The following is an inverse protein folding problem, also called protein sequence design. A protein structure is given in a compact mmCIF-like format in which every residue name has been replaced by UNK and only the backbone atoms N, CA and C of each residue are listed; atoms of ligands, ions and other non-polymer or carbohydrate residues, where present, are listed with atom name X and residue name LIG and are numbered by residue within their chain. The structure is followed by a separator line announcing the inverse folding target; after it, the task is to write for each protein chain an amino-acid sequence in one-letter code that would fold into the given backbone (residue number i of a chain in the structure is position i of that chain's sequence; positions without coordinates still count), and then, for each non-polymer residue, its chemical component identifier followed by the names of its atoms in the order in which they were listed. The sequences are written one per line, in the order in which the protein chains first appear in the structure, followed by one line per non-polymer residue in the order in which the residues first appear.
data_IF_702680207310
#
_entry.id   IF_702680207310
#
_cell.length_a   1.000
_cell.length_b   1.000
_cell.length_c   1.000
_cell.angle_alpha   90.00
_cell.angle_beta   90.00
_cell.angle_gamma   90.00
#
_symmetry.space_group_name_H-M   'P 1'
#
loop_
_entity.id
_entity.type
_entity.pdbx_description
1 polymer ?
#
# COMPACT_ATOMS: atom_id res chain seq x y z
N UNK A 1 43.87 -11.37 -18.31
CA UNK A 1 42.89 -12.46 -19.47
C UNK A 1 41.77 -11.99 -20.45
N UNK A 2 42.22 -12.40 -21.31
CA UNK A 2 40.92 -11.67 -22.42
C UNK A 2 39.12 -12.30 -21.94
N UNK A 3 38.41 -11.08 -22.10
CA UNK A 3 37.05 -11.52 -21.57
C UNK A 3 36.61 -12.32 -22.75
N UNK A 4 36.19 -14.07 -22.30
CA UNK A 4 35.55 -14.62 -22.36
C UNK A 4 34.05 -14.93 -21.85
N UNK A 5 32.76 -14.90 -23.53
CA UNK A 5 31.48 -15.18 -22.86
C UNK A 5 31.21 -17.09 -22.77
N UNK A 6 31.64 -17.68 -23.22
CA UNK A 6 32.06 -18.93 -21.97
C UNK A 6 32.17 -18.69 -20.94
N UNK A 7 33.08 -18.10 -20.74
CA UNK A 7 33.04 -18.30 -19.17
C UNK A 7 31.94 -17.72 -18.53
N UNK A 8 31.32 -16.34 -18.75
CA UNK A 8 30.63 -15.43 -18.19
C UNK A 8 29.30 -16.51 -18.18
N UNK A 9 28.88 -17.09 -19.31
CA UNK A 9 27.87 -18.43 -19.26
C UNK A 9 28.02 -19.13 -18.60
N UNK A 10 29.24 -19.92 -17.99
CA UNK A 10 29.28 -20.88 -16.91
C UNK A 10 29.20 -20.33 -15.67
N UNK A 11 29.65 -19.00 -15.44
CA UNK A 11 29.26 -18.26 -14.56
C UNK A 11 27.57 -18.18 -13.61
N UNK A 12 27.03 -17.13 -14.87
CA UNK A 12 25.43 -17.54 -14.86
C UNK A 12 24.74 -18.64 -14.73
N UNK A 13 25.51 -19.74 -15.12
CA UNK A 13 24.53 -21.03 -15.46
C UNK A 13 24.83 -21.78 -13.58
N UNK A 14 25.91 -21.29 -13.35
CA UNK A 14 26.15 -21.92 -11.46
C UNK A 14 25.35 -21.21 -10.65
N UNK A 15 25.24 -20.20 -11.40
CA UNK A 15 24.65 -19.22 -10.02
C UNK A 15 22.89 -19.30 -9.91
N UNK A 16 22.54 -19.40 -11.18
CA UNK A 16 21.05 -20.31 -11.26
C UNK A 16 21.00 -21.05 -10.86
N UNK A 17 21.87 -22.10 -10.88
CA UNK A 17 21.84 -23.51 -10.18
C UNK A 17 21.80 -23.54 -8.69
N UNK A 18 23.38 -22.92 -8.07
CA UNK A 18 23.04 -22.56 -7.07
C UNK A 18 21.87 -21.99 -6.13
N UNK A 19 21.21 -20.82 -6.59
CA UNK A 19 20.33 -20.11 -6.27
C UNK A 19 18.97 -20.34 -6.23
N UNK A 20 18.80 -21.27 -7.52
CA UNK A 20 17.43 -22.26 -7.12
C UNK A 20 17.41 -23.43 -6.41
N UNK A 21 18.48 -24.02 -5.99
CA UNK A 21 19.07 -24.78 -5.08
C UNK A 21 18.54 -24.77 -3.39
N UNK A 22 19.05 -23.40 -3.34
CA UNK A 22 18.64 -22.70 -1.94
C UNK A 22 17.23 -22.46 -1.47
N UNK A 23 16.84 -23.04 0.09
CA UNK A 23 15.50 -23.08 0.87
C UNK A 23 14.90 -21.73 0.30
N UNK A 24 16.20 -20.44 0.79
CA UNK A 24 15.86 -19.07 0.62
C UNK A 24 15.15 -18.63 -1.29
N UNK A 25 15.62 -19.38 -1.91
CA UNK A 25 14.66 -18.87 -3.28
C UNK A 25 13.28 -19.88 -3.45
N UNK A 26 12.69 -20.73 -2.94
CA UNK A 26 11.55 -20.99 -2.96
C UNK A 26 10.77 -19.83 -1.73
N UNK A 27 11.15 -19.84 -0.92
CA UNK A 27 10.98 -18.38 0.22
C UNK A 27 10.74 -17.52 -0.68
N UNK A 28 11.46 -16.89 -1.49
CA UNK A 28 11.42 -15.81 -2.67
C UNK A 28 10.27 -15.56 -3.36
N UNK A 29 10.36 -17.05 -3.79
CA UNK A 29 9.12 -17.37 -4.69
C UNK A 29 7.57 -17.28 -4.63
N UNK A 30 7.31 -18.01 -3.02
CA UNK A 30 5.76 -18.17 -2.17
C UNK A 30 5.46 -16.98 -1.86
N UNK A 31 6.69 -16.25 -1.19
CA UNK A 31 6.26 -15.23 0.21
C UNK A 31 5.14 -14.34 -0.92
N UNK A 32 6.06 -13.69 -2.09
CA UNK A 32 4.85 -12.58 -2.86
C UNK A 32 3.68 -13.03 -2.98
N UNK A 33 3.25 -14.19 -2.92
CA UNK A 33 1.51 -15.01 -3.82
C UNK A 33 1.22 -15.07 -2.63
N UNK A 34 1.52 -15.40 -1.44
CA UNK A 34 1.19 -15.69 0.48
C UNK A 34 0.83 -14.00 0.83
N UNK A 35 1.62 -12.98 0.48
CA UNK A 35 1.39 -11.96 0.58
C UNK A 35 0.18 -11.41 0.27
N UNK A 36 -0.11 -11.50 -1.77
CA UNK A 36 -1.00 -11.05 -2.42
C UNK A 36 -2.35 -11.87 -2.16
N UNK A 37 -2.18 -13.22 -1.60
CA UNK A 37 -3.42 -13.67 -1.09
C UNK A 37 -3.74 -13.19 0.33
N UNK A 38 -3.21 -12.91 1.05
CA UNK A 38 -3.66 -12.29 2.20
C UNK A 38 -4.32 -10.66 1.96
N UNK A 39 -3.58 -10.02 1.14
CA UNK A 39 -4.23 -9.00 1.06
C UNK A 39 -5.97 -8.71 0.35
N UNK A 40 -5.47 -9.99 -0.62
CA UNK A 40 -7.10 -10.74 -1.35
C UNK A 40 -8.23 -11.20 -0.96
N UNK A 41 -7.97 -11.53 0.55
CA UNK A 41 -8.45 -11.65 1.92
C UNK A 41 -8.58 -10.62 2.76
N UNK A 42 -7.72 -9.65 2.95
CA UNK A 42 -8.09 -8.68 3.59
C UNK A 42 -9.01 -7.40 3.23
N UNK A 43 -9.29 -7.18 2.08
CA UNK A 43 -9.87 -6.44 1.14
C UNK A 43 -11.30 -6.72 1.69
N UNK A 44 -11.71 -7.88 1.30
CA UNK A 44 -13.68 -8.20 1.29
C UNK A 44 -13.43 -8.33 2.74
N UNK A 45 -12.76 -8.56 3.65
CA UNK A 45 -13.20 -8.87 5.09
C UNK A 45 -13.32 -7.56 5.74
N UNK A 46 -12.30 -6.69 5.59
CA UNK A 46 -12.12 -5.30 5.70
C UNK A 46 -13.47 -4.28 5.46
N UNK A 47 -13.76 -4.42 4.11
CA UNK A 47 -15.23 -4.68 3.61
C UNK A 47 -16.47 -4.92 4.43
N UNK A 48 -16.38 -6.84 4.84
CA UNK A 48 -17.48 -7.18 5.33
C UNK A 48 -17.37 -6.64 7.06
N UNK A 49 -16.32 -6.24 7.13
CA UNK A 49 -16.78 -5.64 9.02
C UNK A 49 -16.76 -4.09 8.93
N UNK A 50 -16.69 -3.30 8.02
CA UNK A 50 -17.04 -1.85 7.87
C UNK A 50 -18.42 -2.23 7.01
N UNK A 51 -19.09 -3.07 6.39
CA UNK A 51 -20.60 -2.91 6.05
C UNK A 51 -21.06 -3.82 6.98
N UNK A 52 -21.00 -4.47 7.88
CA UNK A 52 -21.24 -5.19 8.88
C UNK A 52 -21.57 -4.40 9.79
N UNK A 53 -21.44 -3.04 9.98
CA UNK A 53 -22.14 -2.16 10.70
C UNK A 53 -23.65 -1.18 9.60
N UNK A 54 -23.32 -1.96 8.18
CA UNK A 54 -24.99 -1.44 7.54
C UNK A 54 -25.75 -2.87 7.78
N UNK A 55 -25.51 -3.61 8.02
CA UNK A 55 -26.15 -5.11 8.23
C UNK A 55 -27.37 -5.19 9.47
N UNK A 56 -27.00 -4.11 10.54
CA UNK A 56 -27.29 -3.86 11.45
C UNK A 56 -28.68 -2.87 11.05
N UNK A 57 -29.56 -2.83 10.01
CA UNK A 57 -30.70 -2.42 8.84
C UNK A 57 -31.47 -3.74 9.02
N UNK A 58 -31.44 -4.78 9.59
CA UNK A 58 -32.38 -5.92 9.77
C UNK A 58 -33.43 -6.14 10.96
N UNK A 59 -33.32 -5.62 12.39
CA UNK A 59 -33.90 -5.54 13.47
C UNK A 59 -33.65 -3.84 13.96
N UNK A 60 -34.32 -3.89 15.19
CA UNK A 60 -34.56 -2.32 15.58
C UNK A 60 -33.37 -2.97 16.71
N UNK A 61 -32.51 -1.80 17.45
CA UNK A 61 -31.29 -1.78 17.88
C UNK A 61 -32.49 -1.50 19.68
N UNK A 62 -31.80 -2.12 20.23
CA UNK A 62 -33.09 -1.74 21.77
C UNK A 62 -31.63 -1.29 22.68
N UNK A 63 -32.12 0.18 22.97
CA UNK A 63 -30.89 0.79 23.67
C UNK A 63 -31.70 1.22 24.87
N UNK A 64 -31.27 0.94 26.58
CA UNK A 64 -31.63 1.37 27.71
C UNK A 64 -30.85 2.73 28.20
N UNK A 65 -32.10 3.15 28.60
CA UNK A 65 -31.57 4.83 29.48
C UNK A 65 -31.44 4.95 30.67
N UNK A 66 -30.80 5.10 31.27
CA UNK A 66 -30.96 5.96 33.03
C UNK A 66 -30.75 6.80 33.35
N UNK A 67 -31.53 7.82 33.42
CA UNK A 67 -31.29 9.33 33.56
C UNK A 67 -32.82 9.43 34.31
N UNK A 68 -33.02 11.16 34.57
CA UNK A 68 -33.89 11.69 35.12
C UNK A 68 -34.58 12.87 34.25
N UNK A 69 -34.18 12.99 33.34
CA UNK A 69 -34.29 14.30 32.61
C UNK A 69 -35.29 13.57 31.49
N UNK A 70 -36.73 13.39 31.96
CA UNK A 70 -37.75 12.28 30.78
C UNK A 70 -37.86 13.54 29.55
N UNK A 71 -38.00 14.36 30.13
CA UNK A 71 -38.21 15.42 28.58
C UNK A 71 -36.86 15.26 27.45
N UNK A 72 -35.43 15.05 28.05
CA UNK A 72 -34.44 14.78 27.17
C UNK A 72 -34.36 14.11 26.52
N UNK A 73 -34.89 12.15 27.04
CA UNK A 73 -34.80 11.39 26.53
C UNK A 73 -36.02 11.21 25.44
N UNK A 74 -37.32 12.29 26.10
CA UNK A 74 -38.32 12.00 24.64
C UNK A 74 -37.69 12.06 23.55
N UNK A 75 -37.32 13.97 23.49
CA UNK A 75 -36.47 14.40 22.59
C UNK A 75 -35.93 13.81 22.35
N UNK A 76 -34.44 13.13 22.20
CA UNK A 76 -33.65 11.53 21.77
C UNK A 76 -34.30 11.06 21.38
N UNK A 77 -35.39 10.47 21.67
CA UNK A 77 -36.14 9.21 21.11
C UNK A 77 -36.91 9.74 20.00
N UNK A 78 -37.58 11.33 19.61
CA UNK A 78 -38.16 11.44 18.43
C UNK A 78 -36.76 11.77 17.23
N UNK A 79 -35.99 11.98 17.94
CA UNK A 79 -34.63 11.96 16.46
C UNK A 79 -34.00 10.96 16.30
N UNK A 80 -34.10 10.39 16.70
CA UNK A 80 -33.65 8.63 16.92
C UNK A 80 -34.89 7.50 16.15
N UNK A 81 -35.96 7.66 16.32
CA UNK A 81 -37.10 7.54 15.29
C UNK A 81 -36.73 8.21 13.84
N UNK A 82 -36.05 9.26 13.45
CA UNK A 82 -35.79 9.68 12.26
C UNK A 82 -34.71 8.51 11.32
N UNK A 83 -34.31 7.77 11.94
CA UNK A 83 -33.17 7.12 11.83
C UNK A 83 -34.43 5.54 11.29
N UNK A 84 -34.39 5.16 9.89
CA UNK A 84 -35.66 4.26 9.79
C UNK A 84 -34.59 3.16 8.88
N UNK A 85 -35.38 1.58 9.49
CA UNK A 85 -34.83 0.32 9.09
C UNK A 85 -35.14 0.72 7.18
N UNK A 86 -35.10 0.06 5.89
CA UNK A 86 -35.37 -0.28 5.39
C UNK A 86 -36.88 -0.74 4.91
N UNK A 87 -37.42 -0.99 5.81
CA UNK A 87 -38.77 -1.56 5.89
C UNK A 87 -39.75 -0.52 6.69
N UNK A 88 -39.10 0.94 6.82
CA UNK A 88 -39.93 2.09 7.25
C UNK A 88 -40.18 1.87 8.80
N UNK A 89 -39.06 0.99 9.73
CA UNK A 89 -39.52 1.10 10.60
C UNK A 89 -38.57 1.43 11.55
N UNK A 90 -38.64 2.28 13.01
CA UNK A 90 -37.30 2.80 14.10
C UNK A 90 -36.26 1.95 14.24
N UNK A 91 -34.58 2.31 13.70
CA UNK A 91 -33.91 1.94 13.57
C UNK A 91 -33.57 1.39 14.98
N UNK A 92 -33.48 2.60 15.83
CA UNK A 92 -33.47 2.37 17.25
C UNK A 92 -34.83 2.61 18.22
N UNK A 93 -35.14 1.75 19.62
CA UNK A 93 -35.95 1.60 20.22
C UNK A 93 -35.15 2.16 21.68
N UNK A 94 -35.65 3.13 21.95
CA UNK A 94 -35.41 3.53 23.92
C UNK A 94 -35.93 2.81 24.41
N UNK A 95 -35.42 2.22 25.87
CA UNK A 95 -36.57 2.15 26.88
C UNK A 95 -35.58 2.62 27.91
N UNK A 96 -36.46 3.75 28.96
CA UNK A 96 -36.20 4.48 29.78
C UNK A 96 -36.40 3.54 31.06
N UNK A 97 -34.98 3.32 32.13
CA UNK A 97 -35.66 3.38 33.61
C UNK A 97 -35.25 4.57 34.48
N UNK A 98 -36.09 5.09 34.91
CA UNK A 98 -36.54 6.30 35.97
C UNK A 98 -35.87 5.60 36.78
N UNK A 99 -35.24 6.83 37.43
CA UNK A 99 -34.43 6.36 38.90
C UNK A 99 -35.79 6.96 40.25
N UNK A 100 -37.33 7.12 40.29
CA UNK A 100 -37.72 6.93 40.92
C UNK A 100 -37.99 6.13 42.28
N UNK A 101 -37.22 6.69 43.35
CA UNK A 101 -36.55 5.68 44.65
C UNK A 101 -35.68 4.69 44.51
N UNK A 102 -34.92 4.61 43.39
CA UNK A 102 -34.23 3.44 43.10
C UNK A 102 -32.90 3.87 43.26
N UNK A 103 -32.15 3.04 44.16
CA UNK A 103 -30.22 3.31 43.66
C UNK A 103 -29.99 2.83 42.38
N UNK A 104 -29.22 3.75 42.20
CA UNK A 104 -28.91 3.97 40.80
C UNK A 104 -27.92 2.64 40.56
N UNK A 105 -27.51 2.07 41.60
CA UNK A 105 -26.56 0.91 41.55
C UNK A 105 -27.42 -0.01 41.14
N UNK A 106 -28.84 -0.64 41.19
CA UNK A 106 -29.90 -1.74 41.30
C UNK A 106 -30.13 -1.13 39.86
N UNK A 107 -30.52 -0.09 39.03
CA UNK A 107 -30.57 0.01 38.04
C UNK A 107 -29.68 -0.10 37.13
N UNK A 108 -28.24 0.18 36.80
CA UNK A 108 -27.42 -0.08 36.48
C UNK A 108 -27.18 -2.10 36.20
N UNK A 109 -27.39 -2.64 37.57
CA UNK A 109 -27.12 -3.93 37.41
C UNK A 109 -28.42 -5.00 37.06
N UNK A 110 -29.87 -3.86 36.59
CA UNK A 110 -31.00 -4.42 36.16
C UNK A 110 -30.40 -4.26 34.40
N UNK A 111 -29.89 -3.24 34.28
CA UNK A 111 -29.66 -2.45 33.01
C UNK A 111 -28.23 -3.78 32.40
N UNK A 112 -27.36 -4.29 33.23
CA UNK A 112 -26.69 -4.91 32.79
C UNK A 112 -26.94 -6.80 32.80
N UNK A 113 -27.98 -6.66 33.35
CA UNK A 113 -28.67 -7.85 33.14
C UNK A 113 -29.13 -8.21 31.86
N UNK A 114 -30.60 -6.80 31.39
CA UNK A 114 -30.91 -6.60 30.17
C UNK A 114 -29.98 -7.12 29.21
N UNK A 115 -28.75 -6.71 28.95
CA UNK A 115 -27.59 -6.66 28.31
C UNK A 115 -27.19 -7.87 27.55
N UNK A 116 -26.87 -8.36 29.12
CA UNK A 116 -26.43 -10.00 29.35
C UNK A 116 -27.23 -10.84 28.87
N UNK A 117 -28.49 -10.98 28.71
CA UNK A 117 -29.66 -11.71 28.52
C UNK A 117 -30.02 -11.79 27.27
N UNK A 118 -29.63 -10.32 26.13
CA UNK A 118 -29.82 -9.95 25.04
C UNK A 118 -31.33 -9.18 24.88
N UNK A 119 -31.90 -9.09 25.90
CA UNK A 119 -33.01 -8.50 25.59
C UNK A 119 -32.78 -6.40 25.15
N UNK A 120 -31.58 -6.07 25.52
CA UNK A 120 -31.10 -5.11 24.94
C UNK A 120 -29.63 -4.86 24.82
N UNK A 121 -29.57 -4.43 23.40
CA UNK A 121 -27.93 -4.52 22.93
C UNK A 121 -27.15 -3.30 23.90
N UNK A 122 -27.21 -2.18 24.03
CA UNK A 122 -26.39 -1.32 24.80
C UNK A 122 -27.40 -0.66 25.95
N UNK A 123 -26.91 0.04 26.60
CA UNK A 123 -27.08 0.87 28.13
C UNK A 123 -26.43 2.26 28.07
N UNK A 124 -27.13 3.93 28.01
CA UNK A 124 -26.51 4.61 28.37
C UNK A 124 -26.85 5.16 29.92
N UNK A 125 -26.05 5.52 30.87
CA UNK A 125 -25.98 6.55 32.12
C UNK A 125 -25.92 7.64 31.84
N UNK A 126 -26.88 8.30 32.15
CA UNK A 126 -26.67 10.13 32.29
C UNK A 126 -26.12 10.21 33.53
N UNK A 127 -24.86 11.28 33.67
CA UNK A 127 -24.37 11.36 34.62
C UNK A 127 -24.63 12.46 35.08
N UNK A 128 -25.28 13.19 36.06
CA UNK A 128 -26.38 14.31 36.37
C UNK A 128 -26.96 15.23 35.88
N UNK A 129 -27.01 16.23 35.72
CA UNK A 129 -27.53 16.97 34.60
C UNK A 129 -27.00 16.75 33.12
N UNK A 130 -26.97 16.47 32.33
CA UNK A 130 -26.78 16.11 30.87
C UNK A 130 -26.41 17.48 30.29
N UNK A 131 -27.55 18.40 30.58
CA UNK A 131 -27.42 19.50 30.19
C UNK A 131 -25.96 20.66 30.28
N UNK A 132 -26.09 20.66 31.35
CA UNK A 132 -24.61 21.63 31.56
C UNK A 132 -23.34 20.53 31.88
N UNK A 133 -23.11 19.51 31.92
CA UNK A 133 -21.70 18.53 32.04
C UNK A 133 -21.44 17.86 30.79
N UNK A 134 -22.66 17.22 30.07
CA UNK A 134 -22.99 16.85 29.15
C UNK A 134 -21.82 15.34 28.79
N UNK A 135 -21.85 14.95 29.86
CA UNK A 135 -21.18 13.37 30.33
C UNK A 135 -22.45 12.17 30.46
N UNK A 136 -21.99 11.42 29.32
CA UNK A 136 -22.95 10.37 29.74
C UNK A 136 -21.79 9.00 29.11
N UNK A 137 -22.27 7.78 30.22
CA UNK A 137 -21.73 6.47 30.22
C UNK A 137 -22.29 5.96 29.50
N UNK A 138 -21.56 5.13 27.86
CA UNK A 138 -22.32 3.84 27.28
C UNK A 138 -21.62 2.42 27.45
N UNK A 139 -22.21 1.67 27.64
CA UNK A 139 -22.31 0.35 28.28
C UNK A 139 -22.77 -0.40 26.89
N UNK A 140 -22.19 -1.68 26.69
CA UNK A 140 -22.16 -2.83 25.62
C UNK A 140 -21.90 -3.81 25.78
N UNK A 141 -22.48 -5.33 25.37
CA UNK A 141 -21.87 -6.35 25.37
C UNK A 141 -20.60 -7.15 24.78
N UNK A 142 -19.67 -7.24 24.98
CA UNK A 142 -18.43 -7.19 24.11
C UNK A 142 -18.31 -7.57 22.56
N UNK A 143 -18.24 -6.46 21.93
CA UNK A 143 -17.63 -7.14 20.29
C UNK A 143 -18.85 -6.35 19.50
N UNK A 144 -19.81 -5.43 20.29
CA UNK A 144 -20.85 -4.54 19.02
C UNK A 144 -20.30 -3.22 19.14
N UNK A 145 -20.65 -3.01 17.60
CA UNK A 145 -20.35 -1.76 16.58
C UNK A 145 -19.78 -0.73 17.01
N UNK A 146 -18.47 -0.61 16.05
CA UNK A 146 -17.56 0.38 16.24
C UNK A 146 -18.88 2.02 16.34
N UNK A 147 -19.36 1.70 15.19
CA UNK A 147 -20.43 3.15 15.52
C UNK A 147 -21.82 3.09 15.73
N UNK A 148 -22.10 2.54 16.66
CA UNK A 148 -22.96 2.72 17.32
C UNK A 148 -23.28 3.87 18.57
N UNK A 149 -21.91 3.94 18.90
CA UNK A 149 -21.67 4.73 20.18
C UNK A 149 -21.65 6.66 19.53
N UNK A 150 -21.20 6.32 18.07
CA UNK A 150 -20.94 7.50 17.25
C UNK A 150 -22.18 8.24 16.72
N UNK A 151 -23.38 7.48 16.57
CA UNK A 151 -24.50 8.09 15.73
C UNK A 151 -25.36 8.03 17.32
N UNK A 152 -25.24 7.56 18.38
CA UNK A 152 -25.99 7.94 19.08
C UNK A 152 -25.36 9.40 19.98
N UNK A 153 -24.61 9.40 20.00
CA UNK A 153 -23.54 10.57 20.69
C UNK A 153 -24.04 11.54 19.81
N UNK A 154 -24.26 11.91 18.41
CA UNK A 154 -23.99 12.53 17.28
C UNK A 154 -25.95 13.10 17.74
N UNK A 155 -26.30 12.34 17.53
CA UNK A 155 -27.90 12.32 18.18
C UNK A 155 -28.30 12.87 19.65
N UNK A 156 -27.69 12.73 20.22
CA UNK A 156 -27.57 13.61 21.71
C UNK A 156 -27.39 14.56 21.65
N UNK A 157 -26.08 14.96 21.23
CA UNK A 157 -25.42 15.90 21.08
C UNK A 157 -26.37 17.01 20.32
N UNK A 158 -27.15 16.97 18.99
CA UNK A 158 -27.86 17.84 18.87
C UNK A 158 -29.08 17.73 19.59
N UNK A 159 -29.66 17.29 19.97
CA UNK A 159 -30.90 17.50 21.12
C UNK A 159 -30.22 18.65 22.68
N UNK A 160 -28.72 18.19 22.81
CA UNK A 160 -28.78 18.81 23.91
C UNK A 160 -28.67 20.26 23.79
N UNK A 161 -27.52 20.49 22.61
CA UNK A 161 -27.56 21.51 21.96
C UNK A 161 -28.65 22.06 21.76
N UNK A 162 -29.72 21.85 21.24
CA UNK A 162 -30.71 22.38 21.14
C UNK A 162 -31.65 23.49 22.55
N UNK A 163 -31.81 22.38 23.69
CA UNK A 163 -31.78 22.70 24.56
C UNK A 163 -31.15 23.63 25.22
N UNK A 164 -29.50 23.73 25.13
CA UNK A 164 -28.89 24.89 26.01
C UNK A 164 -28.94 26.16 24.51
N UNK A 165 -29.23 26.24 23.37
CA UNK A 165 -29.83 27.15 22.67
C UNK A 165 -31.06 27.75 23.18
N UNK A 166 -32.19 26.93 23.84
CA UNK A 166 -33.32 27.59 24.28
C UNK A 166 -33.32 28.60 25.46
N UNK A 167 -32.51 27.62 26.28
CA UNK A 167 -31.79 28.22 27.79
C UNK A 167 -31.70 29.71 27.58
N UNK A 168 -30.60 29.72 26.59
CA UNK A 168 -30.43 31.12 26.54
C UNK A 168 -31.51 32.09 25.39
N UNK A 169 -32.43 31.62 25.34
CA UNK A 169 -33.32 32.41 24.26
C UNK A 169 -33.20 32.43 22.79
N UNK A 170 -32.17 31.61 22.41
CA UNK A 170 -32.00 31.52 21.04
C UNK A 170 -32.58 30.55 20.61
N UNK A 171 -33.02 31.17 19.44
CA UNK A 171 -33.95 29.84 18.72
C UNK A 171 -32.91 29.12 17.70
N UNK A 172 -33.41 27.66 17.92
CA UNK A 172 -32.53 26.42 17.56
C UNK A 172 -32.80 26.72 15.87
N UNK A 173 -33.96 26.41 15.88
CA UNK A 173 -33.93 26.99 14.08
C UNK A 173 -33.67 27.39 13.36
N UNK A 174 -32.72 28.74 13.81
CA UNK A 174 -32.56 29.83 12.82
C UNK A 174 -31.08 29.52 12.97
N UNK A 175 -30.41 29.15 14.01
CA UNK A 175 -28.90 28.47 14.55
C UNK A 175 -29.14 27.32 13.20
N UNK A 176 -29.69 26.06 13.27
CA UNK A 176 -29.69 25.48 12.78
C UNK A 176 -29.97 25.61 11.11
N UNK A 177 -30.48 26.77 10.85
CA UNK A 177 -29.94 27.22 9.23
C UNK A 177 -29.00 28.00 9.20
N UNK A 178 -28.66 28.62 10.02
CA UNK A 178 -27.08 29.14 9.87
C UNK A 178 -25.75 28.40 9.82
N UNK A 179 -26.13 27.26 10.39
CA UNK A 179 -24.97 26.37 10.41
C UNK A 179 -25.29 25.21 9.27
N UNK A 180 -26.30 25.43 8.41
CA UNK A 180 -26.41 24.36 7.75
C UNK A 180 -25.19 24.10 6.62
N UNK A 181 -24.98 23.13 6.84
CA UNK A 181 -23.47 22.71 5.68
C UNK A 181 -24.00 22.82 4.13
N UNK A 182 -23.11 23.39 3.48
CA UNK A 182 -23.36 23.44 1.92
C UNK A 182 -23.41 22.54 1.27
N UNK A 183 -24.37 21.78 0.94
CA UNK A 183 -24.34 20.42 0.20
C UNK A 183 -24.17 20.71 -1.41
N UNK A 184 -23.17 20.23 -1.41
CA UNK A 184 -22.33 19.98 -2.61
C UNK A 184 -23.08 19.18 -3.60
N UNK A 185 -23.96 19.59 -4.53
CA UNK A 185 -24.20 18.53 -5.56
C UNK A 185 -23.48 18.89 -7.00
N UNK A 186 -22.43 17.49 -7.08
CA UNK A 186 -21.65 17.72 -8.18
C UNK A 186 -21.96 17.51 -9.23
N UNK A 187 -21.74 18.59 -9.92
CA UNK A 187 -22.37 18.22 -11.73
C UNK A 187 -21.21 18.29 -13.27
N UNK A 188 -20.67 16.84 -12.81
CA UNK A 188 -19.93 17.13 -14.37
C UNK A 188 -20.37 17.84 -15.44
N UNK A 189 -19.84 19.02 -15.60
CA UNK A 189 -19.89 19.24 -16.94
C UNK A 189 -19.01 18.93 -18.26
N UNK A 190 -19.76 18.48 -18.74
CA UNK A 190 -19.29 17.70 -19.88
C UNK A 190 -18.84 18.86 -20.82
N UNK A 191 -17.67 19.09 -21.55
CA UNK A 191 -17.48 20.19 -22.15
C UNK A 191 -17.75 20.01 -24.02
N UNK A 192 -18.04 19.06 -24.06
CA UNK A 192 -18.81 18.82 -25.52
C UNK A 192 -20.66 18.96 -25.20
N UNK A 193 -21.08 19.65 -26.23
CA UNK A 193 -22.57 20.10 -26.32
C UNK A 193 -22.88 18.98 -26.98
N UNK A 194 -23.24 17.67 -26.12
CA UNK A 194 -23.95 16.07 -27.12
C UNK A 194 -25.82 16.74 -26.78
N UNK A 195 -26.52 15.40 -27.25
CA UNK A 195 -27.80 15.53 -27.36
C UNK A 195 -28.79 15.19 -26.05
N UNK A 196 -29.86 15.79 -25.77
CA UNK A 196 -30.23 15.44 -24.11
C UNK A 196 -30.23 14.21 -23.92
N UNK A 197 -30.30 13.27 -24.76
CA UNK A 197 -30.42 11.62 -24.41
C UNK A 197 -29.21 11.07 -24.16
N UNK A 198 -27.89 12.07 -23.97
CA UNK A 198 -26.89 10.47 -23.60
C UNK A 198 -26.57 11.29 -22.02
N UNK A 199 -27.36 12.41 -21.43
CA UNK A 199 -27.03 12.79 -20.42
C UNK A 199 -27.33 11.92 -19.40
N UNK A 200 -27.87 10.79 -19.14
CA UNK A 200 -27.74 9.73 -18.48
C UNK A 200 -26.44 8.82 -18.60
N UNK A 201 -25.87 9.41 -19.76
CA UNK A 201 -24.83 7.80 -20.04
C UNK A 201 -23.56 9.12 -19.26
N UNK A 202 -23.88 9.78 -19.29
CA UNK A 202 -22.51 11.11 -18.71
C UNK A 202 -22.70 11.12 -17.28
N UNK A 203 -23.67 11.04 -16.55
CA UNK A 203 -23.75 10.57 -15.52
C UNK A 203 -23.61 9.40 -14.90
N UNK A 204 -23.74 8.38 -15.65
CA UNK A 204 -23.22 6.88 -15.49
C UNK A 204 -21.52 7.01 -15.87
N UNK A 205 -21.14 7.98 -16.77
CA UNK A 205 -19.50 7.36 -16.70
C UNK A 205 -18.88 8.24 -15.65
N UNK A 206 -19.34 9.71 -14.76
CA UNK A 206 -18.44 9.98 -13.74
C UNK A 206 -18.82 9.05 -12.48
N UNK A 207 -20.12 8.60 -12.31
CA UNK A 207 -19.94 7.90 -11.31
C UNK A 207 -18.87 6.67 -11.52
N UNK A 208 -18.91 5.86 -13.17
CA UNK A 208 -18.01 4.80 -13.25
C UNK A 208 -16.80 5.19 -13.65
N UNK A 209 -16.24 6.28 -13.79
CA UNK A 209 -15.04 7.25 -13.31
C UNK A 209 -14.32 7.37 -11.69
N UNK A 210 -15.32 7.74 -10.44
CA UNK A 210 -15.02 7.49 -9.20
C UNK A 210 -15.00 5.88 -9.34
N UNK A 211 -15.51 4.90 -9.48
CA UNK A 211 -15.65 3.85 -9.18
C UNK A 211 -14.45 3.02 -9.94
N UNK A 212 -14.35 3.58 -10.76
CA UNK A 212 -12.94 2.82 -11.91
C UNK A 212 -11.85 3.30 -11.07
N UNK A 213 -11.71 4.47 -10.81
CA UNK A 213 -10.74 5.00 -9.66
C UNK A 213 -10.27 4.48 -8.49
N UNK A 214 -11.56 3.42 -7.68
CA UNK A 214 -11.16 2.79 -6.87
C UNK A 214 -11.06 0.89 -6.56
N UNK A 215 -11.58 0.68 -8.08
CA UNK A 215 -11.27 -0.79 -8.35
C UNK A 215 -9.66 -1.07 -9.16
N UNK A 216 -9.19 0.22 -9.25
CA UNK A 216 -7.91 0.11 -10.22
C UNK A 216 -7.07 0.25 -9.29
N UNK A 217 -6.99 0.95 -7.62
CA UNK A 217 -5.71 1.32 -6.88
C UNK A 217 -5.62 -0.43 -6.60
N UNK A 218 -6.51 -1.18 -6.32
CA UNK A 218 -6.01 -2.92 -5.58
C UNK A 218 -5.38 -3.48 -6.82
N UNK A 219 -5.26 -3.51 -8.23
CA UNK A 219 -4.37 -3.92 -9.12
C UNK A 219 -3.14 -3.05 -9.26
N UNK A 220 -3.04 -2.22 -9.16
CA UNK A 220 -1.55 -1.33 -9.20
C UNK A 220 -1.15 -1.69 -8.46
N UNK A 221 -1.75 -1.50 -6.78
CA UNK A 221 -0.88 -2.11 -5.71
C UNK A 221 0.04 -2.88 -5.87
N UNK A 222 -1.05 -4.25 -6.12
CA UNK A 222 -0.50 -5.76 -6.70
C UNK A 222 0.80 -5.43 -7.56
N UNK A 223 0.59 -4.91 -8.59
CA UNK A 223 1.80 -4.54 -9.96
C UNK A 223 2.70 -3.73 -8.87
N UNK A 224 2.80 -2.92 -7.91
CA UNK A 224 3.87 -2.15 -7.44
C UNK A 224 4.74 -3.43 -6.84
N UNK A 225 3.77 -3.86 -5.68
CA UNK A 225 4.36 -5.02 -4.63
C UNK A 225 4.80 -5.77 -5.73
N UNK A 226 4.86 -6.46 -6.80
CA UNK A 226 5.50 -7.74 -7.33
C UNK A 226 6.95 -7.05 -8.16
N UNK A 227 6.59 -5.71 -8.34
CA UNK A 227 7.58 -5.35 -8.89
C UNK A 227 8.88 -4.84 -8.11
N UNK A 228 8.30 -4.41 -6.54
CA UNK A 228 9.44 -4.78 -5.76
C UNK A 228 9.99 -5.64 -5.40
N UNK A 229 8.89 -7.20 -5.30
CA UNK A 229 9.23 -8.47 -4.98
C UNK A 229 10.54 -8.47 -5.76
N UNK A 230 10.26 -8.22 -7.35
CA UNK A 230 11.05 -8.57 -8.73
C UNK A 230 12.58 -8.04 -8.31
N UNK A 231 12.17 -6.81 -8.47
CA UNK A 231 13.60 -6.00 -8.77
C UNK A 231 14.59 -5.88 -7.49
N UNK A 232 13.90 -5.68 -6.34
CA UNK A 232 14.45 -5.32 -4.99
C UNK A 232 15.15 -6.84 -4.18
N UNK A 233 14.12 -7.39 -4.20
CA UNK A 233 14.21 -9.15 -3.42
C UNK A 233 15.49 -10.00 -4.04
N UNK A 234 15.62 -9.89 -5.46
CA UNK A 234 16.71 -10.33 -6.37
C UNK A 234 17.89 -10.00 -6.58
N UNK A 235 17.79 -8.53 -6.08
CA UNK A 235 18.97 -7.86 -6.37
C UNK A 235 19.64 -8.07 -4.85
N UNK A 236 18.57 -7.87 -3.80
CA UNK A 236 18.90 -8.64 -2.32
C UNK A 236 19.61 -9.97 -2.52
N UNK A 237 19.21 -10.97 -3.34
CA UNK A 237 19.91 -12.40 -2.77
C UNK A 237 21.38 -11.95 -4.00
N UNK A 238 21.37 -11.33 -4.61
CA UNK A 238 22.20 -11.22 -5.63
C UNK A 238 23.75 -10.53 -4.82
N UNK A 239 23.52 -9.25 -3.94
CA UNK A 239 24.28 -8.56 -2.80
C UNK A 239 24.63 -9.86 -2.07
N UNK A 240 23.89 -10.83 -1.27
CA UNK A 240 24.50 -11.76 -0.05
C UNK A 240 25.04 -12.57 -0.70
N UNK A 241 25.10 -13.33 -1.96
CA UNK A 241 25.37 -14.73 -2.61
C UNK A 241 26.87 -13.42 -2.98
N UNK A 242 27.02 -12.54 -3.21
CA UNK A 242 28.60 -11.87 -3.72
C UNK A 242 29.23 -11.58 -1.77
N UNK A 243 28.84 -11.27 -0.92
CA UNK A 243 28.86 -11.23 0.00
C UNK A 243 29.92 -12.45 0.95
N UNK A 244 28.69 -13.45 0.59
CA UNK A 244 29.14 -15.07 1.24
C UNK A 244 30.25 -15.45 0.30
N UNK A 245 30.56 -14.90 -0.83
CA UNK A 245 31.61 -15.73 -1.70
C UNK A 245 32.49 -15.35 -1.65
N UNK A 246 32.82 -13.54 -0.87
CA UNK A 246 34.20 -13.05 -0.93
C UNK A 246 33.97 -13.24 0.63
N UNK A 247 33.24 -13.77 1.60
CA UNK A 247 33.56 -14.33 2.68
C UNK A 247 33.76 -16.02 3.13
N UNK A 248 33.64 -16.64 2.39
CA UNK A 248 34.24 -18.15 1.84
C UNK A 248 35.09 -18.07 1.59
N UNK A 249 35.91 -17.25 0.77
CA UNK A 249 37.33 -17.52 -0.09
C UNK A 249 36.82 -18.09 -1.45
N UNK A 250 35.99 -18.16 -1.15
CA UNK A 250 35.34 -18.89 -2.65
C UNK A 250 35.63 -18.14 -4.02
N UNK A 251 35.70 -16.49 -4.02
CA UNK A 251 35.83 -15.80 -4.80
C UNK A 251 37.72 -16.27 -5.03
N UNK A 252 38.25 -16.00 -4.50
CA UNK A 252 39.85 -16.13 -5.06
C UNK A 252 40.18 -17.21 -5.54
N UNK A 253 39.52 -18.33 -5.43
CA UNK A 253 39.50 -19.44 -6.11
C UNK A 253 38.97 -19.31 -7.50
N UNK A 254 37.68 -18.56 -7.60
CA UNK A 254 37.60 -18.19 -8.74
C UNK A 254 38.41 -17.16 -10.12
N UNK A 255 38.46 -16.29 -8.88
CA UNK A 255 39.58 -15.37 -9.78
C UNK A 255 40.87 -15.54 -10.18
N UNK A 256 41.39 -16.98 -9.51
CA UNK A 256 42.54 -17.87 -9.77
C UNK A 256 42.34 -18.66 -11.33
N UNK A 257 41.09 -18.67 -12.27
CA UNK A 257 40.81 -19.44 -13.39
C UNK A 257 39.42 -18.12 -14.29
N UNK A 258 39.06 -16.84 -13.52
CA UNK A 258 38.36 -15.80 -14.08
C UNK A 258 38.89 -14.60 -14.00
N UNK A 259 38.68 -13.64 -14.91
CA UNK A 259 38.73 -12.13 -14.36
C UNK A 259 37.47 -11.79 -13.64
N UNK A 260 37.57 -10.56 -13.21
CA UNK A 260 36.49 -10.01 -12.68
C UNK A 260 35.09 -9.67 -13.17
N UNK A 261 35.42 -9.15 -14.22
CA UNK A 261 34.75 -8.94 -15.57
C UNK A 261 33.73 -9.84 -15.55
N UNK A 262 34.05 -10.66 -15.56
CA UNK A 262 33.47 -12.01 -16.19
C UNK A 262 33.00 -12.73 -15.19
N UNK A 263 32.96 -12.69 -14.07
CA UNK A 263 32.46 -13.19 -12.97
C UNK A 263 31.22 -12.21 -12.60
N UNK A 264 31.44 -10.50 -12.66
CA UNK A 264 30.83 -9.54 -12.46
C UNK A 264 29.69 -10.19 -13.48
N UNK A 265 29.52 -10.02 -14.55
CA UNK A 265 28.59 -10.36 -15.74
C UNK A 265 27.54 -11.29 -15.50
N UNK A 266 28.59 -12.67 -15.30
CA UNK A 266 27.79 -13.57 -15.36
C UNK A 266 26.63 -13.90 -14.16
N UNK A 267 27.16 -13.15 -13.03
CA UNK A 267 26.01 -12.95 -11.41
C UNK A 267 25.04 -12.08 -12.12
N UNK A 268 25.40 -10.87 -12.69
CA UNK A 268 24.27 -10.29 -12.92
C UNK A 268 23.43 -10.82 -14.29
N UNK A 269 23.86 -11.42 -15.05
CA UNK A 269 23.11 -12.48 -16.30
C UNK A 269 22.42 -13.65 -15.53
N UNK A 270 22.85 -14.00 -14.81
CA UNK A 270 22.35 -14.95 -13.57
C UNK A 270 21.26 -14.74 -12.63
N UNK A 271 21.62 -13.83 -12.01
CA UNK A 271 20.12 -13.24 -11.67
C UNK A 271 19.50 -12.54 -12.37
N UNK A 272 19.41 -12.29 -13.19
CA UNK A 272 18.37 -11.84 -14.48
C UNK A 272 17.46 -12.88 -15.01
N UNK A 273 18.12 -13.98 -15.20
CA UNK A 273 17.06 -14.82 -15.32
C UNK A 273 16.28 -15.62 -14.20
N UNK A 274 17.08 -15.80 -12.85
CA UNK A 274 16.06 -15.86 -11.99
C UNK A 274 15.48 -15.16 -12.29
N UNK A 275 15.33 -13.88 -11.97
CA UNK A 275 14.32 -12.89 -11.66
C UNK A 275 13.33 -13.40 -12.47
N UNK A 276 13.74 -13.45 -14.02
CA UNK A 276 12.67 -13.84 -15.30
C UNK A 276 11.89 -15.23 -14.96
N UNK A 277 12.63 -16.29 -14.07
CA UNK A 277 11.42 -17.56 -13.84
C UNK A 277 10.66 -16.75 -12.64
N UNK A 278 11.59 -16.00 -11.48
CA UNK A 278 10.49 -15.68 -10.78
C UNK A 278 8.90 -14.63 -10.76
N UNK A 279 9.26 -14.00 -12.00
CA UNK A 279 8.29 -13.55 -12.80
C UNK A 279 6.92 -14.02 -13.51
N UNK A 280 7.80 -15.45 -14.43
CA UNK A 280 7.06 -16.11 -14.97
C UNK A 280 6.16 -17.38 -13.86
N UNK A 281 6.44 -17.91 -12.95
CA UNK A 281 5.82 -18.44 -12.07
C UNK A 281 4.66 -17.31 -11.19
N UNK A 282 5.00 -16.00 -11.03
CA UNK A 282 3.98 -15.06 -10.43
C UNK A 282 2.88 -14.51 -11.16
N UNK A 283 3.14 -14.78 -12.45
CA UNK A 283 2.05 -14.79 -13.60
C UNK A 283 1.51 -15.64 -13.79
N UNK A 284 2.39 -16.99 -13.77
CA UNK A 284 1.03 -18.33 -13.89
C UNK A 284 0.26 -18.37 -12.77
N UNK A 285 0.78 -18.08 -11.40
CA UNK A 285 -0.01 -18.01 -10.55
C UNK A 285 -1.11 -17.05 -10.46
N UNK A 286 -0.84 -15.87 -11.17
CA UNK A 286 -2.04 -14.96 -11.36
C UNK A 286 -2.87 -14.83 -12.07
N UNK A 287 -2.54 -15.61 -13.36
CA UNK A 287 -3.66 -16.76 -14.24
C UNK A 287 -4.29 -17.40 -13.62
N UNK A 288 -3.85 -18.18 -12.90
CA UNK A 288 -4.74 -19.49 -11.77
C UNK A 288 -5.83 -18.89 -11.25
N UNK A 289 -5.33 -17.81 -10.32
CA UNK A 289 -6.15 -16.59 -9.57
C UNK A 289 -7.56 -16.01 -10.19
N UNK A 290 -7.34 -15.74 -11.36
CA UNK A 290 -8.18 -15.25 -12.29
C UNK A 290 -9.42 -15.18 -12.06
N UNK A 291 -9.60 -16.29 -12.04
CA UNK A 291 -11.03 -16.99 -12.07
C UNK A 291 -11.89 -16.94 -11.04
N UNK A 292 -11.13 -16.94 -9.99
CA UNK A 292 -11.52 -17.34 -8.39
C UNK A 292 -11.85 -15.48 -8.10
N UNK A 293 -11.32 -15.14 -8.49
CA UNK A 293 -11.56 -13.08 -8.18
C UNK A 293 -12.65 -13.03 -8.90
N UNK A 294 -13.56 -13.14 -9.63
CA UNK A 294 -14.71 -12.51 -10.27
C UNK A 294 -14.20 -11.19 -10.79
N UNK A 295 -13.19 -10.99 -11.43
CA UNK A 295 -12.55 -9.38 -12.04
C UNK A 295 -12.27 -9.41 -13.00
N UNK A 296 -12.54 -8.95 -13.81
CA UNK A 296 -11.88 -8.42 -15.44
C UNK A 296 -10.70 -7.97 -15.92
N UNK A 297 -9.83 -8.43 -15.23
CA UNK A 297 -8.12 -7.60 -15.35
C UNK A 297 -8.12 -7.28 -16.87
N UNK A 298 -9.03 -7.90 -17.90
CA UNK A 298 -8.17 -7.26 -19.07
C UNK A 298 -9.46 -5.63 -19.53
N UNK A 299 -10.56 -5.58 -18.54
CA UNK A 299 -11.45 -3.87 -18.56
C UNK A 299 -10.07 -3.04 -17.67
N UNK A 300 -9.54 -3.40 -17.14
CA UNK A 300 -8.50 -2.57 -16.26
C UNK A 300 -7.07 -2.36 -16.47
N UNK A 301 -6.55 -3.66 -17.03
CA UNK A 301 -4.97 -3.33 -17.54
C UNK A 301 -5.24 -3.46 -19.15
N UNK A 302 -4.60 -2.35 -19.32
CA UNK A 302 -4.63 -2.63 -21.05
C UNK A 302 -3.15 -3.25 -21.47
N UNK A 303 -3.36 -4.37 -22.53
CA UNK A 303 -1.78 -4.55 -22.89
C UNK A 303 -0.54 -4.15 -23.13
N UNK A 304 -1.03 -3.56 -23.39
CA UNK A 304 0.28 -2.03 -23.50
C UNK A 304 0.70 -2.42 -21.67
N UNK A 305 -0.12 -2.32 -21.08
CA UNK A 305 0.50 -2.52 -19.49
C UNK A 305 1.63 -2.86 -19.22
N UNK A 306 1.49 -5.30 -19.83
CA UNK A 306 2.15 -5.96 -19.96
C UNK A 306 3.44 -5.28 -20.54
N UNK A 307 3.72 -4.96 -21.26
CA UNK A 307 4.71 -4.46 -22.45
C UNK A 307 5.82 -3.64 -21.46
N UNK A 308 5.12 -2.52 -21.04
CA UNK A 308 5.68 -1.59 -20.17
C UNK A 308 5.96 -2.06 -18.62
N UNK A 309 5.58 -3.32 -18.31
CA UNK A 309 6.20 -3.93 -16.63
C UNK A 309 7.33 -4.79 -17.11
N UNK A 310 7.47 -5.17 -18.17
CA UNK A 310 8.49 -6.10 -18.66
C UNK A 310 9.90 -5.49 -19.15
N UNK A 311 9.91 -4.04 -19.51
CA UNK A 311 10.87 -3.12 -19.50
C UNK A 311 11.47 -2.45 -18.78
N UNK A 312 10.33 -1.74 -18.14
CA UNK A 312 10.80 -1.40 -16.30
C UNK A 312 11.20 -2.52 -15.16
N UNK A 313 10.58 -3.36 -15.57
CA UNK A 313 11.00 -4.70 -14.81
C UNK A 313 12.60 -4.81 -15.10
N UNK A 314 13.01 -5.30 -16.31
CA UNK A 314 14.23 -5.13 -17.01
C UNK A 314 14.73 -4.28 -16.57
N UNK A 315 14.87 -2.97 -16.88
CA UNK A 315 15.44 -1.87 -16.53
C UNK A 315 15.54 -1.71 -14.82
N UNK A 316 14.60 -1.64 -14.16
CA UNK A 316 14.47 -1.33 -12.91
C UNK A 316 15.64 -2.76 -12.19
N UNK A 317 15.60 -3.93 -12.26
CA UNK A 317 16.21 -4.66 -12.04
C UNK A 317 17.78 -4.83 -12.41
N UNK A 318 18.06 -4.53 -13.57
CA UNK A 318 19.47 -4.46 -13.99
C UNK A 318 20.07 -2.85 -13.53
N UNK A 319 19.18 -1.65 -13.04
CA UNK A 319 20.12 -0.78 -11.80
C UNK A 319 20.33 -0.97 -10.72
N UNK A 320 19.20 -2.19 -9.98
CA UNK A 320 18.97 -2.55 -8.99
C UNK A 320 20.55 -3.73 -8.76
N UNK A 321 20.36 -4.45 -9.46
CA UNK A 321 21.48 -5.71 -9.60
C UNK A 321 22.97 -4.59 -9.70
N UNK A 322 23.12 -3.34 -10.72
CA UNK A 322 24.38 -3.09 -10.39
C UNK A 322 24.61 -2.34 -8.96
N UNK A 323 24.26 -2.09 -8.54
CA UNK A 323 24.19 -1.16 -6.90
C UNK A 323 24.34 -2.15 -6.28
N UNK A 324 23.86 -3.43 -5.78
CA UNK A 324 23.90 -4.03 -4.92
C UNK A 324 24.99 -5.25 -5.12
N UNK A 325 25.61 -5.31 -6.93
CA UNK A 325 26.57 -5.80 -6.57
C UNK A 325 28.14 -4.73 -6.44
N UNK A 326 27.63 -3.85 -7.10
CA UNK A 326 28.89 -2.54 -6.08
C UNK A 326 28.96 -2.72 -4.94
N UNK A 327 28.04 -2.39 -3.75
CA UNK A 327 28.26 -2.74 -2.77
C UNK A 327 28.84 -3.67 -2.44
N UNK A 328 28.08 -5.42 -2.83
CA UNK A 328 28.61 -6.46 -2.38
C UNK A 328 30.02 -6.84 -2.22
N UNK A 329 30.65 -6.00 -3.38
CA UNK A 329 32.07 -6.15 -3.89
C UNK A 329 32.84 -5.26 -2.90
N UNK A 330 32.06 -4.45 -2.37
CA UNK A 330 32.74 -3.39 -1.15
C UNK A 330 32.52 -3.62 0.25
N UNK A 331 31.57 -4.31 0.68
CA UNK A 331 31.16 -5.19 2.44
C UNK A 331 32.16 -5.74 2.30
N UNK A 332 32.11 -5.95 3.77
CA UNK A 332 33.49 -7.48 4.13
C UNK A 332 32.81 -8.23 4.93
N UNK A 333 31.35 -7.70 5.47
CA UNK A 333 30.55 -8.80 6.49
C UNK A 333 28.93 -8.48 6.03
N UNK A 334 28.51 -9.47 6.15
CA UNK A 334 26.70 -9.42 6.34
C UNK A 334 26.28 -8.46 6.84
N UNK A 335 26.58 -8.56 8.18
CA UNK A 335 26.11 -7.34 8.84
C UNK A 335 26.25 -5.78 8.35
N UNK A 336 26.97 -5.38 7.54
CA UNK A 336 27.35 -3.76 6.98
C UNK A 336 26.14 -4.07 5.75
N UNK A 337 26.44 -5.51 5.03
CA UNK A 337 25.56 -5.52 3.69
C UNK A 337 23.83 -5.30 4.34
N UNK A 338 23.89 -5.71 5.41
CA UNK A 338 22.36 -5.30 5.68
C UNK A 338 22.09 -3.61 6.04
N UNK A 339 22.83 -3.07 6.70
CA UNK A 339 22.88 -1.84 6.72
C UNK A 339 22.88 -1.11 5.14
N UNK A 340 23.25 -1.41 4.42
CA UNK A 340 22.90 -0.78 3.11
C UNK A 340 21.74 -1.29 2.37
N UNK A 341 21.32 -1.87 2.68
CA UNK A 341 20.05 -2.90 2.00
C UNK A 341 18.99 -1.59 2.63
N UNK A 342 18.57 -1.51 3.93
CA UNK A 342 17.83 -0.33 4.42
C UNK A 342 17.81 0.83 3.44
N UNK A 343 18.86 1.52 3.31
CA UNK A 343 18.68 2.82 2.35
C UNK A 343 17.90 2.53 1.10
N UNK A 344 18.71 1.34 0.66
CA UNK A 344 17.75 1.49 -0.66
C UNK A 344 16.58 0.72 -1.13
N UNK A 345 16.49 -0.11 0.08
CA UNK A 345 14.36 -0.54 0.65
C UNK A 345 13.67 0.69 0.45
N UNK A 346 14.09 1.94 1.36
CA UNK A 346 13.50 2.70 1.70
C UNK A 346 12.74 3.76 0.21
N UNK A 347 13.83 3.40 -0.64
CA UNK A 347 13.63 4.34 -2.22
C UNK A 347 12.74 3.16 -2.90
N UNK A 348 12.54 1.94 -2.90
CA UNK A 348 11.79 1.37 -3.45
C UNK A 348 10.58 1.36 -2.21
N UNK A 349 10.38 1.46 -1.25
CA UNK A 349 8.79 1.57 -0.41
C UNK A 349 8.37 3.14 -1.40
N UNK A 350 9.30 4.45 -1.01
CA UNK A 350 8.73 5.22 -1.20
C UNK A 350 7.28 5.41 -2.14
N UNK A 351 7.43 4.84 -3.20
CA UNK A 351 6.29 5.18 -4.00
C UNK A 351 5.31 4.45 -3.82
N UNK A 352 5.76 3.41 -2.83
CA UNK A 352 4.40 2.41 -2.20
C UNK A 352 3.49 3.44 -1.49
N UNK A 353 4.45 4.37 -0.59
CA UNK A 353 3.34 5.00 0.46
C UNK A 353 2.72 6.78 -0.21
N UNK A 354 3.42 6.86 -0.99
CA UNK A 354 3.33 8.00 -1.81
C UNK A 354 2.39 7.58 -3.31
N UNK A 355 1.73 6.87 -3.52
CA UNK A 355 0.63 5.94 -4.30
C UNK A 355 -0.46 7.16 -4.57
N UNK A 356 -0.91 7.45 -3.48
CA UNK A 356 -2.18 8.54 -3.87
C UNK A 356 -1.66 9.39 -4.09
N UNK A 357 -0.53 10.09 -4.38
CA UNK A 357 -0.19 11.40 -5.08
C UNK A 357 0.25 11.43 -6.58
N UNK A 358 0.44 9.60 -6.94
CA UNK A 358 0.87 9.22 -8.15
C UNK A 358 -0.26 8.89 -9.08
N UNK A 359 -1.32 8.38 -8.09
CA UNK A 359 -2.43 8.12 -8.82
C UNK A 359 -3.53 9.53 -9.32
N UNK A 360 -3.55 10.10 -8.08
CA UNK A 360 -4.02 11.17 -8.48
C UNK A 360 -3.99 12.34 -9.02
N UNK A 361 -2.60 12.94 -9.22
CA UNK A 361 -1.88 13.75 -10.04
C UNK A 361 -0.74 13.06 -11.11
N UNK A 362 -1.18 12.13 -12.20
CA UNK A 362 -0.60 11.18 -12.69
C UNK A 362 0.20 12.31 -13.72
N UNK A 363 0.25 13.44 -14.18
CA UNK A 363 0.52 14.44 -15.42
C UNK A 363 1.36 15.69 -14.68
N UNK A 364 1.46 15.37 -13.29
CA UNK A 364 1.68 17.06 -12.40
C UNK A 364 3.62 16.25 -13.14
N UNK A 365 3.89 17.38 -13.11
CA UNK A 365 5.47 17.83 -13.64
C UNK A 365 6.47 17.19 -12.36
N UNK A 366 6.21 17.13 -11.25
CA UNK A 366 6.93 16.36 -10.63
C UNK A 366 6.69 14.61 -10.56
N UNK A 367 5.62 14.30 -10.38
CA UNK A 367 5.80 13.12 -10.70
C UNK A 367 6.36 12.41 -11.97
N UNK A 368 6.31 13.37 -13.01
CA UNK A 368 7.22 13.25 -14.32
C UNK A 368 8.31 12.80 -14.15
N UNK A 369 8.70 14.05 -13.26
CA UNK A 369 10.57 14.14 -12.94
C UNK A 369 10.60 12.71 -12.48
N UNK A 370 10.12 12.41 -11.33
CA UNK A 370 10.30 11.50 -10.83
C UNK A 370 9.85 9.82 -11.28
N UNK A 371 9.66 9.70 -12.30
CA UNK A 371 9.49 8.51 -12.98
C UNK A 371 10.71 8.67 -13.78
N UNK A 372 11.55 9.49 -14.60
CA UNK A 372 12.82 9.55 -15.18
C UNK A 372 13.92 8.91 -13.67
N UNK A 373 13.74 8.88 -12.76
CA UNK A 373 14.74 8.43 -11.86
C UNK A 373 14.39 6.89 -11.44
N UNK A 374 15.71 5.89 -11.84
CA UNK A 374 15.15 4.51 -12.25
C UNK A 374 14.90 3.67 -11.04
N UNK A 375 15.42 4.26 -9.93
CA UNK A 375 14.83 3.64 -8.60
C UNK A 375 13.70 3.91 -8.25
N UNK A 376 12.75 5.03 -9.05
CA UNK A 376 11.10 5.43 -9.02
C UNK A 376 10.70 4.94 -10.10
N UNK A 377 11.23 4.84 -11.13
CA UNK A 377 10.69 4.74 -12.50
C UNK A 377 9.51 3.12 -12.80
N UNK A 378 9.78 2.21 -11.94
CA UNK A 378 9.54 0.94 -12.53
C UNK A 378 7.48 1.15 -11.51
N UNK A 379 7.81 1.49 -10.36
CA UNK A 379 6.59 1.78 -9.60
C UNK A 379 5.92 2.55 -9.98
N UNK A 380 6.59 4.04 -10.24
CA UNK A 380 5.55 5.63 -10.55
C UNK A 380 5.47 5.05 -11.66
N UNK A 381 5.84 4.74 -12.90
CA UNK A 381 5.08 4.89 -14.22
C UNK A 381 3.86 3.63 -14.45
N UNK A 382 4.65 2.58 -13.57
CA UNK A 382 2.75 1.83 -13.41
C UNK A 382 1.76 2.46 -12.61
N UNK A 383 1.87 3.09 -11.55
CA UNK A 383 1.39 3.87 -11.22
C UNK A 383 0.08 4.63 -11.74
N UNK A 384 1.51 5.51 -12.62
CA UNK A 384 0.67 6.58 -13.42
C UNK A 384 -0.20 6.10 -14.82
N UNK A 385 0.27 4.96 -15.78
CA UNK A 385 -0.50 4.43 -16.26
C UNK A 385 -1.66 3.77 -15.78
N UNK A 386 -1.87 3.12 -14.64
CA UNK A 386 -3.35 3.00 -14.42
C UNK A 386 -4.04 3.96 -14.22
N UNK A 387 -3.56 4.95 -13.74
CA UNK A 387 -4.61 6.20 -13.22
C UNK A 387 -5.33 6.83 -14.64
N UNK A 388 -3.79 7.41 -15.53
CA UNK A 388 -4.43 7.56 -16.81
C UNK A 388 -3.75 7.12 -17.96
N UNK A 389 -4.32 7.53 -19.12
CA UNK A 389 -3.47 7.22 -20.30
C UNK A 389 -2.11 7.96 -20.78
N UNK A 390 -1.39 7.40 -20.84
CA UNK A 390 -0.23 8.35 -20.84
C UNK A 390 0.31 7.88 -22.16
N UNK A 391 0.54 9.30 -22.72
CA UNK A 391 1.11 9.89 -24.58
C UNK A 391 2.54 8.35 -24.70
N UNK A 392 2.08 7.53 -25.60
CA UNK A 392 3.80 6.49 -25.94
C UNK A 392 5.01 6.96 -25.73
N UNK A 393 5.02 8.11 -26.16
CA UNK A 393 6.49 8.83 -26.46
C UNK A 393 6.96 9.18 -24.30
N UNK A 394 6.29 9.68 -23.58
CA UNK A 394 6.41 9.63 -22.22
C UNK A 394 6.86 8.79 -21.78
N UNK A 395 6.25 7.55 -22.48
CA UNK A 395 6.54 6.09 -21.84
C UNK A 395 8.52 5.82 -22.65
N UNK A 396 8.40 5.82 -23.52
CA UNK A 396 9.77 5.81 -24.11
C UNK A 396 10.83 6.51 -23.27
N UNK A 397 10.94 7.62 -23.21
CA UNK A 397 11.32 8.81 -22.29
C UNK A 397 12.13 8.24 -21.70
N UNK A 398 10.81 7.80 -20.59
CA UNK A 398 11.27 6.89 -19.07
C UNK A 398 11.59 5.90 -19.55
N UNK A 399 11.85 4.88 -20.27
CA UNK A 399 12.25 3.95 -20.46
C UNK A 399 13.79 3.76 -21.49
N UNK A 400 13.88 4.84 -21.88
CA UNK A 400 15.38 5.55 -22.71
C UNK A 400 15.97 5.84 -21.22
N UNK A 401 15.62 6.58 -20.58
CA UNK A 401 16.38 7.08 -19.10
C UNK A 401 16.93 6.01 -18.04
N UNK A 402 15.98 5.05 -17.69
CA UNK A 402 15.93 4.05 -16.97
C UNK A 402 17.00 3.02 -17.84
N UNK A 403 16.80 2.69 -18.98
CA UNK A 403 17.97 1.85 -19.87
C UNK A 403 19.93 2.97 -19.01
N UNK A 404 19.56 3.87 -19.95
CA UNK A 404 20.90 4.81 -20.37
C UNK A 404 21.48 4.55 -18.30
N UNK A 405 20.82 5.09 -16.88
CA UNK A 405 21.19 5.00 -15.91
C UNK A 405 21.63 3.34 -15.87
N UNK A 406 21.06 2.44 -16.23
CA UNK A 406 21.12 0.62 -16.03
C UNK A 406 22.80 0.89 -16.30
N UNK A 407 22.68 1.19 -18.06
CA UNK A 407 24.07 1.22 -18.14
C UNK A 407 25.08 2.05 -17.87
N UNK A 408 24.79 2.78 -17.46
CA UNK A 408 26.19 3.48 -16.53
C UNK A 408 26.28 3.04 -15.20
N UNK A 409 25.51 2.61 -14.62
CA UNK A 409 25.32 1.90 -13.58
C UNK A 409 25.89 0.53 -13.67
N UNK A 410 25.85 -0.28 -14.73
CA UNK A 410 26.75 -1.74 -15.17
C UNK A 410 28.05 -1.32 -15.37
N UNK A 411 28.29 0.08 -16.03
CA UNK A 411 29.36 0.85 -16.45
C UNK A 411 30.72 0.64 -14.83
N UNK A 412 30.06 1.20 -13.89
CA UNK A 412 30.64 2.49 -13.08
C UNK A 412 30.40 0.84 -11.94
N UNK A 413 29.70 0.06 -11.76
CA UNK A 413 29.95 -1.13 -11.02
C UNK A 413 30.68 -2.30 -11.13
N UNK A 414 30.95 -2.04 -12.76
CA UNK A 414 32.23 -3.00 -13.67
C UNK A 414 33.17 -2.84 -12.81
N UNK A 415 33.57 -1.14 -12.91
CA UNK A 415 34.87 -0.80 -12.16
C UNK A 415 35.01 -0.72 -10.80
N UNK A 416 33.91 -0.63 -9.83
CA UNK A 416 34.01 -0.61 -8.52
C UNK A 416 34.24 -2.17 -8.20
N UNK A 417 33.62 -2.71 -8.79
CA UNK A 417 33.67 -4.95 -8.70
C UNK A 417 35.36 -5.29 -8.79
N UNK A 418 35.91 -4.85 -9.75
CA UNK A 418 37.14 -4.80 -10.25
C UNK A 418 38.00 -4.80 -8.77
N UNK A 419 38.24 -3.65 -8.28
CA UNK A 419 38.98 -3.48 -7.30
C UNK A 419 38.56 -3.42 -5.88
N UNK A 420 37.08 -3.27 -5.73
CA UNK A 420 35.97 -4.07 -4.48
C UNK A 420 36.97 -5.30 -3.78
N UNK A 421 36.12 -6.12 -5.22
CA UNK A 421 36.36 -7.59 -4.50
C UNK A 421 37.42 -8.14 -4.34
N UNK A 422 39.23 -7.65 -4.67
CA UNK A 422 39.88 -8.01 -3.83
C UNK A 422 40.43 -6.99 -2.92
N UNK A 423 38.98 -6.08 -2.47
CA UNK A 423 39.87 -5.45 -1.13
C UNK A 423 39.68 -6.19 0.11
N UNK A 424 40.26 -6.28 0.69
CA UNK A 424 40.10 -7.01 2.44
C UNK A 424 40.12 -6.42 3.75
N UNK A 425 39.73 -6.73 4.82
CA UNK A 425 39.83 -6.04 5.96
C UNK A 425 39.73 -4.33 6.15
N UNK A 426 39.80 -3.56 5.35
CA UNK A 426 39.70 -1.78 5.14
C UNK A 426 38.30 -1.19 4.58
N UNK A 427 37.60 -0.91 5.17
CA UNK A 427 36.39 0.40 4.70
C UNK A 427 36.91 1.05 3.31
N UNK A 428 37.05 1.21 2.03
CA UNK A 428 37.02 2.11 1.56
C UNK A 428 36.15 3.41 1.66
N UNK A 429 36.63 4.63 1.89
CA UNK A 429 35.94 6.05 1.93
C UNK A 429 35.02 6.42 0.54
N UNK A 430 34.35 7.00 1.05
CA UNK A 430 32.86 7.13 -0.27
C UNK A 430 34.18 7.88 -1.44
N UNK A 431 35.31 8.67 -1.21
CA UNK A 431 36.31 9.25 -1.92
C UNK A 431 37.23 8.49 -3.08
N UNK A 432 37.61 7.29 -2.18
CA UNK A 432 38.16 6.18 -3.09
C UNK A 432 37.49 5.54 -3.74
N UNK A 433 35.96 5.30 -3.79
CA UNK A 433 34.80 4.48 -4.03
C UNK A 433 35.26 5.42 -5.74
N UNK A 434 34.89 6.47 -5.23
CA UNK A 434 34.44 7.75 -6.66
C UNK A 434 35.69 7.36 -7.51
N UNK A 435 37.21 7.37 -6.98
CA UNK A 435 38.05 7.59 -7.64
C UNK A 435 38.19 6.57 -8.60
N UNK A 436 37.70 4.90 -8.12
CA UNK A 436 37.84 3.58 -9.05
C UNK A 436 36.76 3.70 -9.92
N UNK A 437 35.68 4.79 -10.02
CA UNK A 437 34.59 5.08 -11.08
C UNK A 437 35.55 5.75 -12.25
N UNK A 438 36.58 5.97 -12.03
CA UNK A 438 37.20 7.17 -13.14
C UNK A 438 38.82 6.55 -13.18
N UNK A 439 39.20 5.72 -12.76
CA UNK A 439 40.18 5.02 -12.61
C UNK A 439 40.72 4.62 -14.19
N UNK A 440 41.99 5.14 -15.09
CA UNK A 440 42.12 4.52 -16.43
C UNK A 440 43.03 3.52 -16.37
N UNK A 441 42.99 2.75 -16.91
CA UNK A 441 43.71 1.48 -17.32
C UNK A 441 45.62 1.48 -17.55
N UNK A 442 45.86 2.66 -17.84
CA UNK A 442 47.24 3.60 -18.76
C UNK A 442 48.24 3.69 -16.85
N UNK A 443 47.79 3.37 -15.67
CA UNK A 443 48.71 3.99 -15.01
C UNK A 443 49.05 2.71 -14.17
N UNK A 444 50.22 2.20 -14.90
CA UNK A 444 50.96 0.78 -14.90
C UNK A 444 51.28 1.06 -13.06
N UNK A 445 51.33 -0.42 -12.60
CA UNK A 445 51.87 -0.56 -11.22
C UNK A 445 51.23 0.31 -9.95
N UNK A 446 50.72 -1.28 -9.40
CA UNK A 446 50.56 -1.24 -7.95
C UNK A 446 52.08 -1.06 -7.57
N UNK A 447 52.28 -0.22 -6.99
CA UNK A 447 52.99 0.05 -6.14
C UNK A 447 53.17 -0.35 -4.93
N UNK A 448 52.87 -1.89 -4.19
CA UNK A 448 52.80 -2.03 -2.75
C UNK A 448 51.32 -2.21 -2.00
#
# INVERSE_FOLDING_TARGET
MKFNIRNVALVAQREIRQTMGKKGFLVALILPILLLALICSLVPLAEKLLNRSQNLRTESVKIGVIGNDADIIEKWRIKLDEEKLPNGRPLFSLESLSILGISRTLLEQNAQKKVRDKEWNAYVVFSGDITQNGKCDFYTSRGFDLNLPYVLSRSLREVIRNQRLLAEGLDPQRINLLNRGITWNEFELSLESKPTSEKEETKKEGTKRRARFEDLIGPAMICILMMFFLTFGTSQMLLRGIVEEKTSRVIELLLSSLSPGEIYTGKISGFFFIGLSQFAFWVGCGIVMLPWMDVSVMDYVPPIFFMNYLIFMTTGYLFYATIFAAIGAIVTDENESQQFQIIFNITSVIPMMMYFVFISQPNWWVVRLISFIPFFSHSVMALRMVAAPIPWWDILLVALSSLTFAMLGIFLAARIFRIGILMTGKRPSLREIGRWCFYRETEGVIET
#
